data_IF_106134901401
#
_entry.id   IF_106134901401
#
_cell.length_a   1.000
_cell.length_b   1.000
_cell.length_c   1.000
_cell.angle_alpha   90.00
_cell.angle_beta   90.00
_cell.angle_gamma   90.00
#
_symmetry.space_group_name_H-M   'P 1'
#
loop_
_entity.id
_entity.type
_entity.pdbx_description
1 polymer ?
#
# COMPACT_ATOMS: atom_id res chain seq x y z
N UNK A 1 -14.96 42.09 -14.69
CA UNK A 1 -14.53 43.72 -15.24
C UNK A 1 -12.91 43.92 -15.49
N UNK A 2 -12.22 44.50 -16.75
CA UNK A 2 -11.48 44.73 -17.01
C UNK A 2 -10.54 45.59 -16.93
N UNK A 3 -9.13 45.68 -17.22
CA UNK A 3 -7.61 45.85 -16.10
C UNK A 3 -7.27 47.14 -16.44
N UNK A 4 -6.66 47.72 -15.47
CA UNK A 4 -5.61 48.93 -15.40
C UNK A 4 -3.94 48.45 -15.04
N UNK A 5 -3.61 48.27 -16.59
CA UNK A 5 -2.03 49.02 -16.64
C UNK A 5 -1.51 50.51 -16.69
N UNK A 6 -0.49 50.48 -15.21
CA UNK A 6 0.33 51.65 -16.01
C UNK A 6 1.53 51.07 -15.88
N UNK A 7 1.95 51.92 -17.44
CA UNK A 7 3.14 51.59 -17.68
C UNK A 7 3.99 53.66 -17.23
N UNK A 8 5.19 52.81 -17.02
CA UNK A 8 6.34 53.59 -17.47
C UNK A 8 7.54 53.11 -16.66
N UNK A 9 8.24 52.86 -17.23
CA UNK A 9 10.07 52.72 -16.62
C UNK A 9 10.68 51.57 -17.53
N UNK A 10 10.91 51.62 -18.86
CA UNK A 10 12.13 52.12 -19.94
C UNK A 10 13.35 51.05 -19.82
N UNK A 11 13.57 50.82 -20.86
CA UNK A 11 14.70 49.96 -21.21
C UNK A 11 16.16 49.67 -20.55
N UNK A 12 16.30 48.60 -20.48
CA UNK A 12 17.66 48.18 -21.45
C UNK A 12 18.02 47.17 -21.51
N UNK A 13 17.47 46.12 -23.15
CA UNK A 13 18.29 45.66 -23.79
C UNK A 13 19.14 44.29 -23.24
N UNK A 14 18.69 43.13 -22.96
CA UNK A 14 19.44 41.48 -24.04
C UNK A 14 18.45 40.33 -24.35
N UNK A 15 18.24 40.45 -25.57
CA UNK A 15 17.08 39.66 -25.92
C UNK A 15 18.39 38.42 -26.67
N UNK A 16 17.91 36.88 -26.67
CA UNK A 16 17.83 36.13 -27.86
C UNK A 16 17.17 34.89 -27.74
N UNK A 17 15.51 34.80 -28.62
CA UNK A 17 15.28 34.58 -29.72
C UNK A 17 15.22 32.71 -29.28
N UNK A 18 13.84 32.24 -29.51
CA UNK A 18 13.47 31.05 -29.70
C UNK A 18 13.16 31.07 -31.28
N UNK A 19 13.58 30.12 -31.96
CA UNK A 19 12.86 29.38 -33.14
C UNK A 19 13.48 28.03 -33.35
N UNK A 20 13.12 27.02 -34.50
CA UNK A 20 12.96 25.59 -34.29
C UNK A 20 13.46 25.62 -36.15
N UNK A 21 13.42 24.09 -35.57
CA UNK A 21 13.96 23.23 -37.48
C UNK A 21 13.81 21.89 -37.29
N UNK A 22 13.01 21.85 -37.65
CA UNK A 22 13.06 19.93 -38.32
C UNK A 22 14.25 19.57 -39.18
N UNK A 23 14.52 18.14 -39.44
CA UNK A 23 14.20 17.51 -40.85
C UNK A 23 15.01 16.30 -40.83
N UNK A 24 14.32 15.70 -41.41
CA UNK A 24 14.36 13.82 -41.79
C UNK A 24 15.74 13.33 -41.84
N UNK A 25 15.79 11.88 -42.19
CA UNK A 25 15.79 11.05 -43.13
C UNK A 25 17.31 10.48 -43.54
N UNK A 26 17.77 9.66 -42.87
CA UNK A 26 17.86 8.31 -44.04
C UNK A 26 19.33 7.55 -43.61
N UNK A 27 18.78 5.91 -42.98
CA UNK A 27 19.32 4.49 -43.62
C UNK A 27 20.54 4.70 -43.75
N UNK A 28 21.25 3.37 -44.30
CA UNK A 28 20.89 1.99 -44.12
C UNK A 28 21.41 1.26 -43.46
N UNK A 29 21.39 -0.38 -42.65
CA UNK A 29 22.15 -1.51 -42.31
C UNK A 29 23.33 -1.68 -42.36
N UNK A 30 23.77 -2.85 -41.38
CA UNK A 30 23.02 -4.05 -41.18
C UNK A 30 23.48 -4.72 -40.34
N UNK A 31 23.33 -5.45 -38.81
CA UNK A 31 22.85 -6.94 -38.63
C UNK A 31 24.18 -7.62 -37.90
N UNK A 32 24.48 -8.28 -36.63
CA UNK A 32 23.09 -9.59 -36.23
C UNK A 32 24.01 -9.63 -34.63
N UNK A 33 23.28 -9.76 -33.77
CA UNK A 33 22.72 -11.03 -33.28
C UNK A 33 21.65 -11.13 -32.12
N UNK A 34 20.58 -11.27 -32.37
CA UNK A 34 19.79 -11.70 -31.56
C UNK A 34 19.30 -12.73 -30.21
N UNK A 35 18.97 -12.59 -29.15
CA UNK A 35 18.16 -13.22 -28.28
C UNK A 35 17.93 -12.68 -27.26
N UNK A 36 16.99 -12.30 -27.11
CA UNK A 36 15.70 -13.29 -26.60
C UNK A 36 15.83 -13.70 -25.36
N UNK A 37 16.09 -13.09 -24.15
CA UNK A 37 15.14 -13.51 -22.95
C UNK A 37 14.07 -12.41 -22.32
N UNK A 38 13.10 -12.32 -22.94
CA UNK A 38 11.61 -12.68 -22.18
C UNK A 38 12.01 -13.58 -20.91
N UNK A 39 11.15 -12.85 -20.00
CA UNK A 39 10.86 -13.57 -18.95
C UNK A 39 12.09 -13.50 -18.11
N UNK A 40 12.66 -12.49 -17.72
CA UNK A 40 13.50 -12.13 -16.29
C UNK A 40 12.67 -12.56 -15.08
N UNK A 41 12.21 -14.19 -15.10
CA UNK A 41 11.24 -14.29 -14.10
C UNK A 41 11.63 -14.19 -12.44
N UNK A 42 11.87 -12.68 -12.37
CA UNK A 42 11.31 -12.48 -10.99
C UNK A 42 10.60 -12.80 -10.31
N UNK A 43 10.14 -14.33 -10.44
CA UNK A 43 9.93 -14.93 -9.09
C UNK A 43 10.00 -14.78 -8.25
N UNK A 44 9.79 -13.63 -7.50
CA UNK A 44 9.64 -13.22 -6.00
C UNK A 44 9.34 -14.73 -5.41
N UNK A 45 10.48 -15.38 -4.69
CA UNK A 45 10.14 -16.46 -4.42
C UNK A 45 8.83 -16.74 -3.60
N UNK A 46 7.91 -17.20 -3.82
CA UNK A 46 6.88 -17.21 -3.53
C UNK A 46 6.65 -18.02 -2.04
N UNK A 47 6.90 -17.24 -1.19
CA UNK A 47 7.08 -17.44 0.56
C UNK A 47 6.03 -18.43 0.70
N UNK A 48 6.27 -19.57 1.04
CA UNK A 48 5.72 -20.77 1.30
C UNK A 48 4.88 -20.82 2.17
N UNK A 49 3.97 -20.65 2.32
CA UNK A 49 3.11 -20.53 4.48
C UNK A 49 2.35 -21.88 4.79
N UNK A 50 2.59 -22.71 5.40
CA UNK A 50 1.93 -23.72 5.72
C UNK A 50 0.13 -23.72 5.64
N UNK A 51 -0.76 -24.50 5.28
CA UNK A 51 -1.90 -23.86 5.50
C UNK A 51 -2.79 -24.10 6.73
N UNK A 52 -1.64 -24.54 7.91
CA UNK A 52 -2.58 -24.50 9.39
C UNK A 52 -1.03 -23.46 10.16
N UNK A 53 -0.34 -22.54 9.83
CA UNK A 53 0.05 -22.19 10.64
C UNK A 53 -0.35 -21.42 11.61
N UNK A 54 0.07 -21.41 12.86
CA UNK A 54 -0.61 -20.50 14.12
C UNK A 54 -0.19 -19.91 13.54
N UNK A 55 -1.09 -17.97 13.87
CA UNK A 55 -0.93 -16.76 14.49
C UNK A 55 -1.41 -16.23 16.02
N UNK A 56 -1.87 -17.22 16.60
CA UNK A 56 -2.30 -17.27 18.21
C UNK A 56 -1.35 -16.21 18.77
N UNK A 57 -0.15 -16.42 18.71
CA UNK A 57 0.56 -15.82 19.47
C UNK A 57 1.40 -14.04 18.84
N UNK A 58 0.60 -13.71 17.81
CA UNK A 58 1.00 -12.36 17.06
C UNK A 58 -0.04 -11.94 16.81
N UNK A 59 -1.47 -12.04 17.51
CA UNK A 59 -2.34 -11.36 17.09
C UNK A 59 -2.83 -10.86 18.67
N UNK A 60 -3.64 -9.92 18.90
CA UNK A 60 -3.86 -8.85 20.24
C UNK A 60 -5.23 -8.56 20.01
N UNK A 61 -5.93 -9.95 20.63
CA UNK A 61 -7.25 -9.81 20.55
C UNK A 61 -8.28 -8.75 21.78
N UNK A 62 -8.84 -8.21 21.01
CA UNK A 62 -10.08 -7.47 22.39
C UNK A 62 -10.68 -8.45 23.47
N UNK A 63 -10.53 -7.72 24.54
CA UNK A 63 -11.31 -8.43 25.41
C UNK A 63 -11.46 -6.98 26.39
N UNK A 64 -12.42 -7.53 27.43
CA UNK A 64 -13.04 -6.44 28.48
C UNK A 64 -11.96 -5.72 29.73
N UNK A 65 -11.21 -6.65 29.93
CA UNK A 65 -10.16 -6.28 30.87
C UNK A 65 -8.92 -5.95 30.29
N UNK A 66 -8.77 -6.26 29.12
CA UNK A 66 -7.19 -5.54 28.55
C UNK A 66 -7.88 -3.98 27.83
N UNK A 67 -9.25 -4.00 26.62
CA UNK A 67 -9.37 -2.91 26.01
C UNK A 67 -10.53 -2.67 26.84
N UNK A 68 -11.60 -1.85 27.60
CA UNK A 68 -12.55 -2.14 28.54
C UNK A 68 -12.89 -0.70 27.69
N UNK A 69 -12.98 0.30 27.30
CA UNK A 69 -12.92 1.63 26.61
C UNK A 69 -13.45 1.29 25.27
N UNK A 70 -12.82 0.00 24.33
CA UNK A 70 -12.41 -0.30 23.15
C UNK A 70 -14.05 -1.11 22.99
N UNK A 71 -13.73 -2.13 23.66
CA UNK A 71 -14.87 -3.53 24.57
C UNK A 71 -16.27 -2.88 24.78
N UNK A 72 -16.30 -1.37 25.52
CA UNK A 72 -17.52 -1.05 25.49
C UNK A 72 -18.05 -0.13 24.50
N UNK A 73 -17.47 0.27 23.59
CA UNK A 73 -17.07 0.91 22.06
C UNK A 73 -18.26 0.12 20.79
N UNK A 74 -17.74 -1.26 20.87
CA UNK A 74 -17.77 -1.86 19.85
C UNK A 74 -18.39 -2.68 20.45
N UNK A 75 -18.90 -3.27 21.33
CA UNK A 75 -20.15 -4.26 22.48
C UNK A 75 -18.99 -5.63 21.49
N UNK A 76 -20.15 -6.99 22.64
CA UNK A 76 -19.12 -8.11 22.52
C UNK A 76 -19.30 -8.59 21.27
N UNK A 77 -20.31 -8.49 20.36
CA UNK A 77 -21.02 -9.02 18.88
C UNK A 77 -19.60 -8.44 18.04
N UNK A 78 -19.17 -7.08 18.05
CA UNK A 78 -18.29 -6.91 16.85
C UNK A 78 -17.04 -7.00 17.51
N UNK A 79 -16.38 -7.02 18.84
CA UNK A 79 -15.42 -8.12 19.51
C UNK A 79 -15.28 -9.62 18.79
N UNK A 80 -15.85 -10.28 18.96
CA UNK A 80 -16.19 -11.38 18.90
C UNK A 80 -15.96 -11.69 17.64
N UNK A 81 -16.57 -10.82 16.40
CA UNK A 81 -15.99 -10.91 14.95
C UNK A 81 -14.75 -10.42 14.79
N UNK A 82 -14.61 -8.96 15.26
CA UNK A 82 -12.97 -8.97 15.15
C UNK A 82 -11.80 -9.57 15.67
N UNK A 83 -11.52 -10.46 16.53
CA UNK A 83 -11.05 -11.04 16.84
C UNK A 83 -11.24 -12.67 16.45
N UNK A 84 -12.04 -12.85 15.44
CA UNK A 84 -12.07 -14.02 14.56
C UNK A 84 -11.20 -13.75 13.11
N UNK A 85 -11.13 -12.47 13.10
CA UNK A 85 -10.48 -11.98 11.76
C UNK A 85 -9.24 -11.46 11.74
N UNK A 86 -8.32 -11.55 13.28
CA UNK A 86 -7.24 -11.01 13.22
C UNK A 86 -6.42 -12.45 12.69
N UNK A 87 -6.34 -13.33 12.46
CA UNK A 87 -5.49 -14.73 12.22
C UNK A 87 -5.37 -14.81 10.41
N UNK A 88 -6.88 -14.06 10.35
CA UNK A 88 -6.77 -14.10 8.93
C UNK A 88 -6.12 -12.78 8.15
N UNK A 89 -5.89 -11.87 8.62
CA UNK A 89 -4.69 -10.72 8.48
C UNK A 89 -4.03 -10.41 8.50
N UNK A 90 -3.40 -11.64 9.90
CA UNK A 90 -1.97 -12.25 9.71
C UNK A 90 -1.53 -13.20 8.67
N UNK A 91 -2.71 -14.31 8.36
CA UNK A 91 -2.17 -14.87 7.28
C UNK A 91 -2.09 -13.58 5.89
N UNK A 92 -2.68 -12.92 5.23
CA UNK A 92 -2.91 -12.01 4.45
C UNK A 92 -1.79 -10.81 4.60
N UNK A 93 -1.41 -10.82 5.48
CA UNK A 93 0.31 -9.75 5.57
C UNK A 93 1.41 -10.56 5.36
N UNK A 94 1.52 -11.99 6.23
CA UNK A 94 2.78 -13.17 5.90
C UNK A 94 2.46 -13.64 4.25
N UNK A 95 1.57 -13.74 3.41
CA UNK A 95 1.63 -13.54 2.08
C UNK A 95 1.85 -12.04 1.25
N UNK A 96 1.99 -11.25 2.04
CA UNK A 96 3.03 -10.45 1.26
C UNK A 96 4.37 -10.21 1.22
N UNK A 97 4.56 -10.19 -0.06
CA UNK A 97 6.43 -10.31 -0.24
C UNK A 97 7.14 -8.98 0.94
N UNK A 98 6.51 -8.08 1.24
CA UNK A 98 6.87 -7.34 2.06
C UNK A 98 7.41 -7.26 3.42
N UNK A 99 6.36 -8.31 3.72
CA UNK A 99 6.40 -9.31 5.13
C UNK A 99 7.36 -10.22 5.41
N UNK A 100 8.41 -10.04 6.09
CA UNK A 100 9.13 -10.87 6.38
C UNK A 100 8.61 -12.41 7.40
N UNK A 101 8.29 -11.48 8.67
CA UNK A 101 8.16 -12.49 9.42
C UNK A 101 6.65 -11.59 10.13
N UNK A 102 5.41 -12.00 10.49
CA UNK A 102 4.05 -11.21 11.08
C UNK A 102 4.66 -11.20 12.49
N UNK A 103 4.76 -10.26 12.94
CA UNK A 103 5.52 -9.78 14.55
C UNK A 103 3.79 -9.47 15.83
N UNK A 104 3.08 -8.96 14.98
CA UNK A 104 1.95 -7.63 15.93
C UNK A 104 0.56 -7.59 14.56
N UNK A 105 -0.41 -8.00 15.25
CA UNK A 105 -1.76 -7.91 14.29
C UNK A 105 -2.50 -7.24 15.30
N UNK A 106 -3.31 -6.20 15.03
CA UNK A 106 -4.71 -5.99 16.31
C UNK A 106 -5.67 -5.18 14.99
N UNK A 107 -6.53 -4.51 15.87
CA UNK A 107 -7.42 -3.36 15.56
C UNK A 107 -7.11 -1.76 15.14
N UNK A 108 -7.04 -1.58 14.35
CA UNK A 108 -6.59 0.00 14.03
C UNK A 108 -7.37 1.14 14.95
N UNK A 109 -7.08 1.85 15.40
CA UNK A 109 -8.08 2.64 16.22
C UNK A 109 -8.07 4.26 15.37
N UNK A 110 -7.15 4.08 14.32
CA UNK A 110 -7.37 5.20 13.56
C UNK A 110 -7.84 5.38 12.61
N UNK A 111 -7.88 3.72 11.87
CA UNK A 111 -8.22 4.04 10.39
C UNK A 111 -9.26 2.61 10.76
N UNK A 112 -10.31 3.24 10.17
CA UNK A 112 -11.84 2.45 10.21
C UNK A 112 -12.60 3.13 11.31
N UNK A 113 -13.94 3.22 11.16
CA UNK A 113 -15.15 3.59 12.02
C UNK A 113 -15.82 2.56 12.47
N UNK A 114 -15.95 1.79 13.31
CA UNK A 114 -16.81 0.41 14.11
C UNK A 114 -18.25 0.72 13.50
N UNK A 115 -18.59 1.38 13.77
CA UNK A 115 -19.76 2.18 13.48
C UNK A 115 -20.55 2.41 12.27
N UNK A 116 -19.91 2.54 10.91
CA UNK A 116 -19.70 2.77 9.21
C UNK A 116 -19.25 1.13 8.44
N UNK A 117 -18.96 0.49 9.53
CA UNK A 117 -19.38 -1.59 8.83
C UNK A 117 -17.71 -1.91 8.51
N UNK A 118 -16.71 -0.99 8.54
CA UNK A 118 -15.34 -1.52 7.86
C UNK A 118 -14.20 -1.40 8.74
N UNK A 119 -14.27 -2.16 10.02
CA UNK A 119 -12.96 -2.68 10.31
C UNK A 119 -11.76 -2.55 9.49
N UNK A 120 -10.80 -1.76 9.89
CA UNK A 120 -9.45 -1.69 9.14
C UNK A 120 -8.10 -1.98 10.64
N UNK A 121 -7.66 -3.12 10.05
CA UNK A 121 -6.41 -3.85 10.81
C UNK A 121 -4.94 -3.46 10.35
N UNK A 122 -3.98 -3.65 11.61
CA UNK A 122 -3.01 -3.54 11.41
C UNK A 122 -2.12 -4.75 11.56
N UNK A 123 -1.15 -5.18 10.60
CA UNK A 123 -0.04 -5.80 10.66
C UNK A 123 1.59 -5.39 10.55
N UNK A 124 2.14 -5.92 11.81
CA UNK A 124 3.51 -5.33 11.58
C UNK A 124 4.49 -6.60 11.73
N UNK A 125 5.15 -6.24 10.71
CA UNK A 125 6.62 -7.28 10.35
C UNK A 125 7.67 -7.00 11.18
N UNK A 126 8.70 -8.19 11.30
CA UNK A 126 10.10 -7.78 12.34
C UNK A 126 10.85 -6.89 11.40
N UNK A 127 10.50 -7.05 9.98
CA UNK A 127 11.47 -5.46 9.10
C UNK A 127 10.96 -4.80 9.73
N UNK A 128 9.49 -4.17 9.84
CA UNK A 128 9.50 -2.91 10.22
C UNK A 128 8.22 -2.72 8.96
N UNK A 129 8.16 -3.07 8.15
CA UNK A 129 6.99 -2.92 7.48
C UNK A 129 5.43 -3.31 8.16
N UNK A 130 4.30 -2.81 7.53
CA UNK A 130 3.18 -2.49 8.37
C UNK A 130 2.21 -2.51 7.07
N UNK A 131 1.12 -3.27 7.21
CA UNK A 131 0.37 -3.34 6.43
C UNK A 131 -1.30 -3.17 6.91
N UNK A 132 -2.13 -2.45 6.18
CA UNK A 132 -3.61 -1.91 6.90
C UNK A 132 -4.31 -2.62 5.65
N UNK A 133 -5.05 -3.37 6.10
CA UNK A 133 -5.88 -4.56 5.50
C UNK A 133 -7.63 -4.13 6.57
N UNK A 134 -8.30 -4.24 5.42
CA UNK A 134 -9.99 -4.01 5.95
C UNK A 134 -10.45 -5.23 5.55
N UNK A 135 -11.85 -5.90 6.06
CA UNK A 135 -12.53 -7.00 5.74
C UNK A 135 -12.79 -6.92 4.70
N UNK A 136 -12.91 -6.07 4.08
CA UNK A 136 -12.92 -6.68 1.78
C UNK A 136 -11.83 -7.18 1.46
N UNK A 137 -10.24 -7.19 2.29
CA UNK A 137 -9.35 -7.34 1.07
C UNK A 137 -8.93 -9.11 2.23
N UNK A 138 -10.11 -9.82 3.03
CA UNK A 138 -10.36 -10.57 4.07
C UNK A 138 -10.92 -11.92 3.32
N UNK A 139 -12.12 -11.36 2.15
CA UNK A 139 -13.04 -11.55 1.73
C UNK A 139 -12.35 -12.19 0.61
N UNK A 140 -11.11 -12.01 -0.40
CA UNK A 140 -10.88 -12.16 -1.32
C UNK A 140 -10.22 -13.92 -1.61
N UNK A 141 -10.91 -15.05 -1.67
CA UNK A 141 -10.30 -16.22 -1.99
C UNK A 141 -9.41 -16.48 -2.98
#
# INVERSE_FOLDING_TARGET
MKPYCILAGLLLLSGCQVKPQNTEATKAANAENSSASAAAQTTALKKSIPKNKDYSRVVDTINEQSYPTTYAKLGQATVERTNQLLPKVARKADENPACDEVRWVALSDKQGDAKNGQAVFYADCVNGYREYINEQQLSAN
#
